data_IF_375251232596
#
_entry.id   IF_375251232596
#
_cell.length_a   1.000
_cell.length_b   1.000
_cell.length_c   1.000
_cell.angle_alpha   90.00
_cell.angle_beta   90.00
_cell.angle_gamma   90.00
#
_symmetry.space_group_name_H-M   'P 1'
#
loop_
_entity.id
_entity.type
_entity.pdbx_description
1 polymer ?
#
# COMPACT_ATOMS: atom_id res chain seq x y z
N UNK A 1 -0.47 10.39 -2.28
CA UNK A 1 -1.96 10.59 -1.18
C UNK A 1 -1.61 10.13 0.04
N UNK A 2 -2.58 10.51 1.06
CA UNK A 2 -2.67 10.43 2.93
C UNK A 2 -2.52 8.85 2.76
N UNK A 3 -3.08 7.84 2.22
CA UNK A 3 -2.98 6.43 2.42
C UNK A 3 -1.91 5.77 1.99
N UNK A 4 -1.23 6.08 1.24
CA UNK A 4 0.55 5.74 0.80
C UNK A 4 0.94 6.27 1.50
N UNK A 5 1.14 7.27 2.20
CA UNK A 5 2.27 8.08 3.38
C UNK A 5 1.87 7.43 4.72
N UNK A 6 0.71 6.90 4.50
CA UNK A 6 0.26 5.94 6.14
C UNK A 6 1.04 4.43 6.49
N UNK A 7 0.86 4.23 5.15
CA UNK A 7 1.21 3.02 4.65
C UNK A 7 3.38 2.68 4.60
N UNK A 8 4.04 4.06 4.37
CA UNK A 8 5.45 3.96 4.71
C UNK A 8 5.59 4.47 5.95
N UNK A 9 4.77 5.10 6.57
CA UNK A 9 5.35 5.15 8.26
C UNK A 9 4.72 4.04 8.69
N UNK A 10 3.76 3.38 8.91
CA UNK A 10 3.70 2.06 9.61
C UNK A 10 4.69 1.05 8.95
N UNK A 11 4.99 1.05 7.70
CA UNK A 11 6.10 -0.18 7.29
C UNK A 11 7.37 0.44 7.91
N UNK A 12 7.70 1.81 7.46
CA UNK A 12 9.14 2.16 8.72
C UNK A 12 9.28 1.39 10.44
N UNK A 13 8.06 1.36 10.67
CA UNK A 13 7.76 1.32 12.53
C UNK A 13 7.63 -0.22 11.83
N UNK A 14 7.94 -1.68 11.51
CA UNK A 14 7.71 -2.66 10.91
C UNK A 14 6.60 -3.37 10.78
N UNK A 15 5.69 -2.91 10.34
CA UNK A 15 4.60 -3.31 9.76
C UNK A 15 4.94 -4.22 8.66
N UNK A 16 4.73 -4.97 8.51
CA UNK A 16 4.65 -6.07 6.75
C UNK A 16 3.14 -6.15 6.09
N UNK A 17 1.88 -6.24 7.13
CA UNK A 17 0.97 -6.52 6.47
C UNK A 17 -0.42 -5.28 6.61
N UNK A 18 -0.66 -5.59 5.01
CA UNK A 18 -1.60 -4.38 4.65
C UNK A 18 -3.43 -5.20 4.47
N UNK A 19 -4.09 -4.71 4.60
CA UNK A 19 -5.63 -5.72 4.61
C UNK A 19 -6.23 -4.11 3.76
N UNK A 20 -6.34 -4.05 2.21
CA UNK A 20 -6.82 -2.99 0.78
C UNK A 20 -8.09 -3.25 1.37
N UNK A 21 -9.46 -2.38 1.43
CA UNK A 21 -10.65 -2.26 1.18
C UNK A 21 -10.53 -1.78 -0.06
N UNK A 22 -10.62 -2.02 -1.58
CA UNK A 22 -10.14 -1.63 -2.92
C UNK A 22 -11.67 -1.30 -3.39
N UNK A 23 -12.58 -0.82 -2.73
CA UNK A 23 -14.30 -0.99 -3.26
C UNK A 23 -13.98 -1.14 -4.72
N UNK A 24 -13.56 -2.09 -5.51
CA UNK A 24 -13.70 -2.62 -6.97
C UNK A 24 -12.37 -1.82 -7.42
N UNK A 25 -11.98 -0.64 -6.91
CA UNK A 25 -10.76 -0.18 -7.56
C UNK A 25 -9.61 -0.48 -7.25
N UNK A 26 -8.47 -0.59 -7.93
CA UNK A 26 -7.34 -1.23 -8.33
C UNK A 26 -6.29 -0.47 -7.97
N UNK A 27 -6.67 0.70 -8.96
CA UNK A 27 -5.64 1.57 -9.32
C UNK A 27 -4.88 2.75 -7.95
N UNK A 28 -5.42 2.68 -6.95
CA UNK A 28 -4.82 3.14 -5.52
C UNK A 28 -4.04 2.57 -4.68
N UNK A 29 -4.59 1.09 -4.56
CA UNK A 29 -3.83 0.20 -3.74
C UNK A 29 -3.00 -0.61 -4.68
N UNK A 30 -2.80 -0.99 -6.30
CA UNK A 30 -1.32 -0.75 -7.25
C UNK A 30 -0.59 -0.03 -6.71
N UNK A 31 -0.79 1.43 -6.91
CA UNK A 31 0.23 2.40 -6.43
C UNK A 31 0.96 2.24 -5.29
N UNK A 32 -0.30 1.99 -4.25
CA UNK A 32 0.58 2.02 -2.64
C UNK A 32 1.72 0.44 -2.64
N UNK A 33 0.65 -0.25 -3.45
CA UNK A 33 1.34 -1.58 -3.09
C UNK A 33 3.33 -1.89 -3.71
N UNK A 34 3.57 -0.73 -5.07
CA UNK A 34 4.15 -0.19 -5.92
C UNK A 34 5.37 0.53 -5.08
N UNK A 35 4.77 0.96 -4.08
CA UNK A 35 5.53 2.11 -3.11
C UNK A 35 6.18 1.41 -1.90
N UNK A 36 5.39 0.48 -1.49
CA UNK A 36 6.20 -0.54 -0.61
C UNK A 36 7.04 -1.30 -1.11
N UNK A 37 7.20 -1.20 -2.70
CA UNK A 37 8.26 -2.52 -3.15
C UNK A 37 7.84 -3.81 -3.58
N UNK A 38 6.43 -3.98 -3.02
CA UNK A 38 5.69 -5.06 -4.22
C UNK A 38 5.76 -4.94 -5.72
N UNK A 39 5.97 -5.84 -6.64
CA UNK A 39 6.37 -6.12 -7.75
C UNK A 39 5.14 -7.18 -8.55
N UNK A 40 4.63 -6.28 -9.37
CA UNK A 40 3.71 -7.61 -10.42
C UNK A 40 4.47 -8.94 -10.50
N UNK A 41 3.60 -10.00 -10.62
CA UNK A 41 4.83 -10.99 -11.43
C UNK A 41 4.29 -11.67 -12.38
#
# INVERSE_FOLDING_TARGET
TVAGDLCRRLHAEGVDQFHFYTLNRADLTFAICHLLGVRPR
#
